data_IF_875963483951
#
_entry.id   IF_875963483951
#
_cell.length_a   1.000
_cell.length_b   1.000
_cell.length_c   1.000
_cell.angle_alpha   90.00
_cell.angle_beta   90.00
_cell.angle_gamma   90.00
#
_symmetry.space_group_name_H-M   'P 1'
#
loop_
_entity.id
_entity.type
_entity.pdbx_description
1 polymer ?
#
# COMPACT_ATOMS: atom_id res chain seq x y z
N UNK A 1 -2.28 18.79 -75.21
CA UNK A 1 -1.65 20.26 -75.21
C UNK A 1 -0.57 20.16 -76.35
N UNK A 2 0.76 19.49 -76.48
CA UNK A 2 1.43 19.70 -77.53
C UNK A 2 0.97 19.09 -79.07
N UNK A 3 0.60 17.74 -78.46
CA UNK A 3 -0.23 16.84 -80.27
C UNK A 3 -1.15 17.89 -80.32
N UNK A 4 -2.20 18.16 -79.42
CA UNK A 4 -3.66 19.27 -80.27
C UNK A 4 -3.31 20.23 -81.34
N UNK A 5 -2.55 21.43 -80.13
CA UNK A 5 -1.80 22.23 -81.23
C UNK A 5 -1.28 22.47 -81.80
N UNK A 6 0.54 21.35 -82.23
CA UNK A 6 0.35 20.67 -83.50
C UNK A 6 -0.36 20.28 -85.06
N UNK A 7 -1.52 19.37 -84.19
CA UNK A 7 -2.57 19.63 -85.23
C UNK A 7 -3.19 20.34 -85.65
N UNK A 8 -3.88 21.19 -85.00
CA UNK A 8 -4.40 22.80 -85.26
C UNK A 8 -4.04 23.21 -86.08
N UNK A 9 -2.52 23.52 -85.74
CA UNK A 9 -1.72 24.48 -86.51
C UNK A 9 -1.88 23.61 -88.10
N UNK A 10 -1.20 22.31 -87.92
CA UNK A 10 -1.11 21.65 -89.76
C UNK A 10 -2.47 21.83 -90.29
N UNK A 11 -3.57 21.58 -89.68
CA UNK A 11 -5.10 21.49 -90.26
C UNK A 11 -5.40 22.58 -90.93
N UNK A 12 -4.77 23.83 -90.32
CA UNK A 12 -5.24 25.28 -90.64
C UNK A 12 -4.06 25.66 -92.03
N UNK A 13 -3.34 25.02 -92.30
CA UNK A 13 -2.41 24.78 -93.75
C UNK A 13 -3.31 25.70 -94.93
N UNK A 14 -3.09 26.68 -95.68
CA UNK A 14 -3.88 27.43 -97.10
C UNK A 14 -3.19 26.42 -98.22
N UNK A 15 -4.06 26.31 -99.26
CA UNK A 15 -3.30 26.23 -100.10
C UNK A 15 -2.43 27.40 -101.00
N UNK A 16 -1.40 27.08 -101.01
CA UNK A 16 -0.16 27.96 -101.37
C UNK A 16 1.26 28.20 -100.59
N UNK A 17 0.51 27.61 -99.39
CA UNK A 17 2.13 27.44 -98.15
C UNK A 17 2.90 27.25 -98.75
N UNK A 18 4.48 27.55 -98.56
CA UNK A 18 5.68 27.23 -99.29
C UNK A 18 6.09 26.12 -98.46
N UNK A 19 6.77 25.08 -99.19
CA UNK A 19 6.71 23.65 -98.98
C UNK A 19 7.62 23.37 -97.82
N UNK A 20 8.48 24.17 -97.30
CA UNK A 20 9.66 24.31 -96.58
C UNK A 20 8.50 24.23 -94.94
N UNK A 21 7.26 25.05 -95.10
CA UNK A 21 7.01 25.42 -93.64
C UNK A 21 5.83 24.41 -93.87
N UNK A 22 5.28 23.89 -94.41
CA UNK A 22 4.25 22.11 -94.75
C UNK A 22 5.27 21.52 -93.92
N UNK A 23 6.32 21.08 -94.49
CA UNK A 23 7.63 19.75 -94.56
C UNK A 23 7.53 20.51 -92.36
N UNK A 24 8.17 21.58 -92.04
CA UNK A 24 8.19 21.92 -90.71
C UNK A 24 7.12 21.14 -89.60
N UNK A 25 5.55 21.86 -90.30
CA UNK A 25 4.46 21.74 -89.54
C UNK A 25 4.15 19.87 -89.35
N UNK A 26 4.44 19.14 -90.26
CA UNK A 26 4.62 17.81 -90.74
C UNK A 26 5.02 17.33 -89.30
N UNK A 27 6.71 17.63 -89.37
CA UNK A 27 7.97 17.28 -88.48
C UNK A 27 7.23 17.20 -87.29
N UNK A 28 6.49 18.36 -86.47
CA UNK A 28 5.89 19.02 -85.45
C UNK A 28 4.70 17.94 -85.09
N UNK A 29 4.26 18.14 -86.07
CA UNK A 29 2.97 17.12 -85.92
C UNK A 29 3.32 15.97 -85.62
N UNK A 30 4.08 14.98 -86.42
CA UNK A 30 4.90 13.96 -85.97
C UNK A 30 5.51 13.54 -84.65
N UNK A 31 6.37 14.33 -84.05
CA UNK A 31 7.11 14.55 -83.03
C UNK A 31 6.02 14.51 -81.87
N UNK A 32 4.77 15.29 -82.07
CA UNK A 32 4.00 16.12 -81.36
C UNK A 32 3.43 14.45 -80.86
N UNK A 33 2.72 13.82 -81.79
CA UNK A 33 2.12 12.18 -82.06
C UNK A 33 2.60 11.34 -81.22
N UNK A 34 4.16 11.24 -81.71
CA UNK A 34 4.77 10.52 -81.01
C UNK A 34 5.30 10.39 -79.74
N UNK A 35 5.24 11.79 -78.94
CA UNK A 35 5.50 12.12 -77.31
C UNK A 35 4.05 11.68 -76.74
N UNK A 36 2.65 12.43 -77.18
CA UNK A 36 1.58 11.42 -76.96
C UNK A 36 1.44 9.95 -76.57
N UNK A 37 1.93 9.12 -77.83
CA UNK A 37 1.62 7.56 -77.99
C UNK A 37 2.36 7.42 -76.74
N UNK A 38 3.97 7.50 -76.39
CA UNK A 38 4.25 7.33 -75.72
C UNK A 38 4.10 7.79 -73.95
N UNK A 39 3.50 8.47 -73.84
CA UNK A 39 2.91 8.62 -72.77
C UNK A 39 1.80 8.29 -72.39
N UNK A 40 0.66 7.96 -73.10
CA UNK A 40 -0.50 6.98 -73.46
C UNK A 40 0.03 5.90 -72.83
N UNK A 41 1.51 5.37 -73.51
CA UNK A 41 1.67 3.80 -73.66
C UNK A 41 2.24 3.70 -71.86
N UNK A 42 3.08 4.52 -71.19
CA UNK A 42 3.74 4.52 -69.69
C UNK A 42 2.47 4.90 -68.91
N UNK A 43 1.18 5.33 -69.08
CA UNK A 43 0.14 5.42 -68.37
C UNK A 43 -0.61 4.19 -68.41
N UNK A 44 -1.41 3.64 -69.10
CA UNK A 44 -1.33 2.21 -69.60
C UNK A 44 -0.67 1.40 -68.79
N UNK A 45 0.55 1.16 -68.82
CA UNK A 45 1.55 0.60 -67.95
C UNK A 45 1.25 0.56 -66.86
N UNK A 46 1.28 1.47 -66.12
CA UNK A 46 1.55 2.73 -64.84
C UNK A 46 0.06 1.94 -64.43
N UNK A 47 -1.21 2.23 -64.93
CA UNK A 47 -2.13 1.53 -64.47
C UNK A 47 -2.14 -0.11 -64.24
N UNK A 48 -1.95 -0.91 -65.80
CA UNK A 48 -1.72 -2.16 -65.75
C UNK A 48 -0.85 -2.72 -63.93
N UNK A 49 0.11 -2.10 -63.94
CA UNK A 49 0.97 -2.51 -62.89
C UNK A 49 0.39 -2.16 -61.68
N UNK A 50 -0.38 -1.18 -61.22
CA UNK A 50 -1.08 -1.23 -60.22
C UNK A 50 -2.08 -2.23 -59.88
N UNK A 51 -2.94 -2.08 -60.80
CA UNK A 51 -4.05 -3.40 -60.85
C UNK A 51 -3.65 -4.60 -60.55
N UNK A 52 -2.50 -5.02 -61.68
CA UNK A 52 -1.96 -6.22 -60.83
C UNK A 52 -1.53 -6.44 -59.34
N UNK A 53 -1.12 -5.69 -58.48
CA UNK A 53 -0.14 -5.30 -57.36
C UNK A 53 -1.46 -5.13 -56.41
N UNK A 54 -2.10 -4.14 -56.46
CA UNK A 54 -3.46 -3.77 -55.56
C UNK A 54 -4.04 -4.46 -54.84
N UNK A 55 -4.42 -5.70 -55.37
CA UNK A 55 -4.65 -6.99 -54.03
C UNK A 55 -3.77 -7.46 -53.35
N UNK A 56 -2.83 -7.92 -53.66
CA UNK A 56 -1.55 -9.02 -52.91
C UNK A 56 -0.87 -8.07 -52.62
N UNK A 57 -0.56 -6.54 -52.40
CA UNK A 57 0.41 -5.91 -51.41
C UNK A 57 -0.50 -5.39 -50.37
N UNK A 58 -2.01 -5.26 -49.94
CA UNK A 58 -3.13 -5.29 -49.44
C UNK A 58 -3.08 -6.04 -48.60
N UNK A 59 -2.74 -7.20 -49.05
CA UNK A 59 -2.99 -8.85 -48.52
C UNK A 59 -1.69 -8.75 -47.72
N UNK A 60 -0.27 -8.59 -48.37
CA UNK A 60 0.78 -8.87 -47.71
C UNK A 60 0.98 -7.70 -46.55
N UNK A 61 0.79 -7.14 -46.50
CA UNK A 61 0.46 -5.60 -45.37
C UNK A 61 -0.83 -6.05 -44.12
N UNK A 62 -1.95 -6.27 -44.63
CA UNK A 62 -2.40 -7.42 -43.62
C UNK A 62 -1.60 -8.54 -42.90
N UNK A 63 -1.52 -9.58 -43.32
CA UNK A 63 -0.49 -10.68 -43.19
C UNK A 63 0.43 -10.26 -42.40
N UNK A 64 0.90 -9.21 -42.48
CA UNK A 64 1.89 -8.59 -41.75
C UNK A 64 1.76 -8.45 -40.34
N UNK A 65 0.80 -7.27 -40.53
CA UNK A 65 0.24 -6.95 -39.53
C UNK A 65 -0.51 -8.24 -38.54
N UNK A 66 -1.40 -9.52 -38.42
CA UNK A 66 -1.61 -10.32 -38.09
C UNK A 66 -0.13 -11.00 -37.56
N UNK A 67 0.18 -11.04 -38.37
CA UNK A 67 1.57 -11.73 -37.61
C UNK A 67 2.82 -11.28 -36.17
N UNK A 68 2.75 -9.53 -36.54
CA UNK A 68 2.85 -9.10 -35.69
C UNK A 68 1.83 -8.77 -34.49
N UNK A 69 0.61 -8.80 -34.44
CA UNK A 69 -0.43 -9.26 -33.19
C UNK A 69 0.02 -10.42 -33.02
N UNK A 70 0.13 -11.50 -33.60
CA UNK A 70 0.04 -12.97 -32.83
C UNK A 70 1.28 -12.98 -31.60
N UNK A 71 2.57 -12.99 -32.66
CA UNK A 71 3.92 -12.52 -32.18
C UNK A 71 3.57 -11.49 -30.49
N UNK A 72 2.74 -9.99 -30.74
CA UNK A 72 2.96 -9.84 -29.48
C UNK A 72 2.04 -10.00 -27.99
N UNK A 73 0.61 -10.63 -28.67
CA UNK A 73 -0.16 -11.27 -27.73
C UNK A 73 0.74 -12.38 -26.94
N UNK A 74 1.22 -13.34 -27.95
CA UNK A 74 2.62 -14.55 -27.45
C UNK A 74 3.10 -14.32 -26.44
N UNK A 75 4.16 -12.92 -26.77
CA UNK A 75 4.88 -12.41 -25.81
C UNK A 75 4.31 -12.26 -24.59
N UNK A 76 3.39 -11.01 -24.70
CA UNK A 76 2.60 -10.69 -23.56
C UNK A 76 1.81 -11.92 -22.81
N UNK A 77 1.18 -12.70 -22.93
CA UNK A 77 0.82 -14.06 -22.29
C UNK A 77 2.29 -14.64 -21.44
N UNK A 78 3.29 -14.95 -22.18
CA UNK A 78 4.63 -15.57 -21.94
C UNK A 78 5.24 -15.00 -20.77
N UNK A 79 4.92 -13.52 -20.74
CA UNK A 79 5.47 -12.41 -20.05
C UNK A 79 4.40 -12.42 -18.48
N UNK A 80 3.26 -12.55 -18.88
CA UNK A 80 2.64 -12.70 -17.72
C UNK A 80 2.33 -13.88 -17.04
N UNK A 81 2.42 -15.45 -17.59
CA UNK A 81 2.34 -16.76 -16.92
C UNK A 81 3.78 -16.75 -16.41
N UNK A 82 4.79 -15.78 -16.48
CA UNK A 82 5.98 -16.15 -15.40
C UNK A 82 5.55 -15.31 -13.85
N UNK A 83 4.70 -14.39 -14.22
CA UNK A 83 4.08 -14.30 -12.73
C UNK A 83 3.50 -14.91 -12.07
N UNK A 84 2.77 -15.70 -12.56
CA UNK A 84 1.63 -16.75 -12.01
C UNK A 84 2.07 -17.53 -10.73
N UNK A 85 3.81 -18.06 -10.31
CA UNK A 85 4.35 -18.36 -8.60
C UNK A 85 3.86 -17.13 -8.09
N UNK A 86 4.04 -15.80 -8.12
CA UNK A 86 4.07 -14.95 -7.19
C UNK A 86 2.92 -14.27 -6.97
N UNK A 87 1.52 -14.67 -7.88
CA UNK A 87 0.38 -14.27 -7.59
C UNK A 87 0.10 -15.27 -6.95
N UNK A 88 0.07 -16.54 -6.51
CA UNK A 88 -0.05 -17.46 -5.85
C UNK A 88 0.91 -17.30 -4.20
N UNK A 89 1.88 -16.92 -4.52
CA UNK A 89 2.43 -16.80 -3.08
C UNK A 89 1.87 -15.59 -2.48
N UNK A 90 1.05 -14.41 -2.95
CA UNK A 90 0.24 -13.59 -2.68
C UNK A 90 -0.63 -13.64 -1.91
N UNK A 91 -1.75 -14.52 -2.58
CA UNK A 91 -2.59 -15.10 -2.55
C UNK A 91 -2.47 -16.34 -0.85
N UNK A 92 -1.16 -17.07 -0.96
CA UNK A 92 -0.55 -17.63 0.18
C UNK A 92 -0.80 -16.68 1.19
N UNK A 93 -0.26 -15.79 1.32
CA UNK A 93 0.17 -15.21 2.07
C UNK A 93 -0.67 -14.08 2.70
N UNK A 94 -1.74 -13.70 2.13
CA UNK A 94 -3.33 -13.24 2.57
C UNK A 94 -4.12 -14.39 2.98
N UNK A 95 -4.00 -15.47 2.97
CA UNK A 95 -5.00 -16.74 3.80
C UNK A 95 -4.34 -16.95 5.08
N UNK A 96 -3.00 -16.70 4.50
CA UNK A 96 -2.40 -17.37 6.45
C UNK A 96 -2.23 -16.06 7.09
N UNK A 97 -1.86 -14.67 6.62
CA UNK A 97 -2.73 -13.98 7.74
C UNK A 97 -4.18 -13.52 8.17
N UNK A 98 -4.87 -13.78 7.11
CA UNK A 98 -6.68 -14.00 7.79
C UNK A 98 -6.55 -15.04 8.76
N UNK A 99 -5.93 -16.49 8.46
CA UNK A 99 -5.97 -17.25 9.33
C UNK A 99 -5.39 -16.64 11.49
N UNK A 100 -4.64 -16.93 11.02
CA UNK A 100 -3.64 -16.17 11.97
C UNK A 100 -4.54 -15.05 12.60
N UNK A 101 -5.15 -14.33 12.12
CA UNK A 101 -6.00 -13.02 12.81
C UNK A 101 -7.15 -13.54 13.29
N UNK A 102 -7.75 -14.52 12.56
CA UNK A 102 -9.07 -15.22 13.06
C UNK A 102 -8.72 -16.12 14.60
N UNK A 103 -7.67 -16.75 14.24
CA UNK A 103 -6.91 -17.78 15.50
C UNK A 103 -6.99 -16.62 17.04
N UNK A 104 -6.38 -15.28 16.38
CA UNK A 104 -6.02 -14.58 17.40
C UNK A 104 -7.10 -13.79 18.45
N UNK A 105 -8.08 -13.69 17.67
CA UNK A 105 -9.43 -12.70 17.51
C UNK A 105 -10.71 -14.50 18.54
N UNK A 106 -9.91 -15.39 17.90
CA UNK A 106 -10.46 -17.07 18.61
C UNK A 106 -10.33 -16.39 20.37
N UNK A 107 -9.05 -16.82 20.24
CA UNK A 107 -7.76 -16.52 21.73
C UNK A 107 -8.11 -15.49 22.70
N UNK A 108 -8.14 -14.44 22.20
CA UNK A 108 -8.77 -13.09 22.89
C UNK A 108 -10.61 -13.22 23.07
N UNK A 109 -11.25 -13.69 22.39
CA UNK A 109 -12.54 -14.02 23.06
C UNK A 109 -12.47 -14.80 23.95
N UNK A 110 -12.08 -16.39 24.07
CA UNK A 110 -11.74 -17.30 25.02
C UNK A 110 -11.45 -16.44 25.98
N UNK A 111 -10.69 -15.97 26.21
CA UNK A 111 -9.16 -15.15 27.48
C UNK A 111 -10.92 -14.18 27.96
N UNK A 112 -11.67 -13.12 27.14
CA UNK A 112 -12.42 -12.51 27.70
C UNK A 112 -13.59 -13.02 28.94
N UNK A 113 -13.89 -13.95 27.75
CA UNK A 113 -15.08 -15.12 28.36
C UNK A 113 -14.92 -15.45 29.64
N UNK A 114 -13.24 -15.98 29.83
CA UNK A 114 -12.77 -16.94 31.19
C UNK A 114 -12.89 -15.56 32.41
N UNK A 115 -12.37 -14.53 31.86
CA UNK A 115 -12.50 -13.51 32.68
C UNK A 115 -13.67 -13.22 33.55
N UNK A 116 -15.05 -12.80 32.31
CA UNK A 116 -15.88 -12.75 32.93
C UNK A 116 -16.43 -14.10 33.94
N UNK A 117 -15.97 -14.88 33.76
CA UNK A 117 -16.90 -16.06 34.22
C UNK A 117 -16.18 -16.42 35.94
N UNK A 118 -14.65 -15.89 35.16
CA UNK A 118 -13.66 -15.60 36.97
C UNK A 118 -14.17 -14.46 37.66
N UNK A 119 -14.65 -13.41 37.70
CA UNK A 119 -14.95 -12.19 37.54
C UNK A 119 -16.93 -12.78 38.66
N UNK A 120 -17.38 -13.23 37.61
CA UNK A 120 -18.65 -13.64 38.26
C UNK A 120 -18.70 -14.52 39.42
N UNK A 121 -17.84 -15.41 39.57
CA UNK A 121 -17.40 -16.56 40.57
C UNK A 121 -17.30 -16.10 41.76
N UNK A 122 -15.82 -15.20 41.55
CA UNK A 122 -15.66 -14.41 42.65
C UNK A 122 -16.60 -13.23 43.04
N UNK A 123 -17.27 -12.44 42.46
CA UNK A 123 -18.21 -11.88 42.75
C UNK A 123 -19.50 -12.85 43.88
N UNK A 124 -19.90 -13.71 43.32
CA UNK A 124 -21.08 -14.98 44.11
C UNK A 124 -20.21 -15.20 45.75
N UNK A 125 -18.87 -15.54 45.28
CA UNK A 125 -17.69 -16.39 46.32
C UNK A 125 -18.47 -14.71 47.91
N UNK A 126 -17.72 -13.80 47.58
CA UNK A 126 -17.60 -12.49 48.35
C UNK A 126 -19.26 -11.92 48.65
N UNK A 127 -20.21 -12.33 47.89
CA UNK A 127 -21.58 -11.98 48.45
C UNK A 127 -22.20 -13.08 49.33
N UNK A 128 -21.73 -14.48 49.37
CA UNK A 128 -21.74 -15.62 50.37
C UNK A 128 -20.93 -15.04 51.58
N UNK A 129 -19.71 -14.38 51.72
CA UNK A 129 -19.10 -14.37 53.11
C UNK A 129 -20.12 -12.85 53.44
N UNK A 130 -20.53 -12.03 52.83
CA UNK A 130 -20.92 -11.01 53.39
C UNK A 130 -22.24 -11.32 54.04
N UNK A 131 -22.82 -12.13 54.16
CA UNK A 131 -24.11 -12.89 55.18
C UNK A 131 -23.65 -13.38 56.32
N UNK A 132 -22.01 -13.84 56.45
CA UNK A 132 -21.63 -13.99 58.28
C UNK A 132 -20.44 -13.77 58.83
N UNK A 133 -21.11 -12.07 58.61
CA UNK A 133 -20.07 -11.43 59.27
C UNK A 133 -20.82 -10.19 59.96
N UNK A 134 -21.70 -10.61 60.63
CA UNK A 134 -21.95 -9.49 61.81
C UNK A 134 -21.46 -9.48 63.35
N UNK A 135 -19.90 -10.00 63.65
CA UNK A 135 -20.02 -10.12 64.96
C UNK A 135 -18.31 -10.83 65.16
N UNK A 136 -18.10 -9.81 65.48
CA UNK A 136 -16.21 -10.21 65.59
C UNK A 136 -15.42 -8.58 65.96
N UNK A 137 -15.11 -7.99 66.72
CA UNK A 137 -13.58 -7.35 66.83
C UNK A 137 -12.85 -8.46 66.53
N UNK A 138 -11.75 -7.55 66.15
CA UNK A 138 -10.35 -8.52 65.17
C UNK A 138 -9.67 -8.29 64.75
N UNK A 139 -8.50 -7.76 65.65
CA UNK A 139 -7.34 -7.20 65.16
C UNK A 139 -6.66 -7.88 63.90
N UNK A 140 -6.59 -7.32 62.92
CA UNK A 140 -5.62 -8.02 61.66
C UNK A 140 -4.37 -8.53 61.61
N UNK A 141 -4.00 -9.29 61.98
CA UNK A 141 -2.29 -9.33 62.15
C UNK A 141 -2.21 -10.02 60.92
N UNK A 142 -3.12 -9.06 59.89
CA UNK A 142 -1.96 -9.05 58.14
C UNK A 142 -0.82 -8.66 57.72
N UNK A 143 -0.38 -7.43 58.39
CA UNK A 143 0.96 -6.93 58.36
C UNK A 143 2.35 -7.36 58.84
N UNK A 144 2.49 -8.55 59.19
CA UNK A 144 3.50 -8.69 59.94
C UNK A 144 4.48 -9.41 58.94
N UNK A 145 3.32 -10.18 58.19
CA UNK A 145 4.52 -11.68 57.58
C UNK A 145 4.89 -10.67 56.28
N UNK A 146 3.99 -9.58 55.51
CA UNK A 146 4.54 -9.04 54.66
C UNK A 146 5.48 -7.87 54.46
N UNK A 147 6.19 -7.70 55.91
CA UNK A 147 7.30 -6.63 56.06
C UNK A 147 8.23 -7.27 55.68
N UNK A 148 8.78 -8.86 56.47
CA UNK A 148 9.76 -9.98 56.62
C UNK A 148 9.89 -10.20 55.04
N UNK A 149 8.89 -10.46 54.56
CA UNK A 149 9.10 -10.88 52.96
C UNK A 149 9.76 -9.92 51.98
N UNK A 150 9.36 -8.02 52.41
CA UNK A 150 10.01 -7.38 51.62
C UNK A 150 11.41 -6.98 52.14
N UNK A 151 11.48 -7.39 53.21
CA UNK A 151 13.03 -6.98 53.97
C UNK A 151 14.01 -8.01 53.03
N UNK A 152 13.52 -9.41 52.80
CA UNK A 152 14.38 -10.50 52.24
C UNK A 152 14.10 -10.11 50.56
N UNK A 153 13.65 -9.60 50.09
CA UNK A 153 13.58 -9.75 48.63
C UNK A 153 14.26 -8.33 48.59
N UNK A 154 14.91 -7.43 49.47
CA UNK A 154 15.41 -5.96 49.17
C UNK A 154 16.97 -6.17 49.51
N UNK A 155 17.20 -7.37 50.50
CA UNK A 155 18.53 -7.99 50.72
C UNK A 155 18.81 -9.10 49.49
N UNK A 156 18.46 -9.69 48.66
CA UNK A 156 18.71 -10.40 48.04
C UNK A 156 18.91 -9.81 46.51
N UNK A 157 18.85 -8.43 46.34
CA UNK A 157 18.75 -7.38 44.92
C UNK A 157 20.41 -7.42 44.81
N UNK A 158 21.09 -8.08 45.88
CA UNK A 158 22.41 -7.82 45.38
C UNK A 158 23.25 -8.08 44.27
N UNK A 159 22.76 -9.34 43.51
CA UNK A 159 22.78 -9.80 42.17
C UNK A 159 22.39 -9.32 41.01
N UNK A 160 21.82 -7.43 41.00
CA UNK A 160 21.54 -6.56 39.94
C UNK A 160 19.86 -7.13 39.68
N UNK A 161 19.24 -8.28 39.69
CA UNK A 161 17.91 -8.11 39.39
C UNK A 161 16.92 -7.28 40.20
N UNK A 162 16.30 -6.19 39.49
CA UNK A 162 15.31 -5.16 39.92
C UNK A 162 13.97 -6.21 40.04
N UNK A 163 13.24 -6.22 40.98
CA UNK A 163 12.31 -6.66 40.96
C UNK A 163 10.96 -5.61 42.09
N UNK A 164 9.86 -5.72 41.33
CA UNK A 164 8.05 -5.09 42.47
C UNK A 164 8.13 -5.49 43.38
N UNK A 165 8.21 -4.28 44.55
CA UNK A 165 7.81 -4.86 45.70
C UNK A 165 6.35 -4.30 45.33
N UNK A 166 5.93 -3.76 45.09
CA UNK A 166 4.73 -3.52 44.76
C UNK A 166 3.95 -2.04 43.73
N UNK A 167 3.10 -2.22 43.19
CA UNK A 167 2.68 -1.22 42.68
C UNK A 167 1.09 -1.07 42.66
N UNK A 168 0.53 0.32 42.24
CA UNK A 168 -1.02 0.36 42.06
C UNK A 168 -1.02 2.17 42.19
N UNK A 169 -2.36 2.23 41.91
CA UNK A 169 -2.85 3.85 42.22
C UNK A 169 -2.51 4.28 42.90
N UNK A 170 -2.14 5.55 43.84
CA UNK A 170 -2.24 6.48 44.41
C UNK A 170 -2.28 7.84 43.87
N UNK A 171 -2.98 8.74 44.92
CA UNK A 171 -3.20 10.03 45.07
C UNK A 171 -1.99 10.91 45.78
N UNK A 172 -0.71 11.48 45.01
CA UNK A 172 -0.17 12.47 45.07
C UNK A 172 -0.37 13.44 45.56
N UNK A 173 0.05 14.62 46.57
CA UNK A 173 -0.55 16.23 46.28
C UNK A 173 0.74 16.79 45.50
N UNK A 174 0.18 17.54 44.79
CA UNK A 174 1.22 18.47 43.90
C UNK A 174 1.71 19.66 45.05
N UNK A 175 2.87 19.79 45.09
CA UNK A 175 3.58 21.13 45.83
C UNK A 175 3.05 22.64 45.70
N UNK A 176 2.51 23.03 44.65
CA UNK A 176 2.00 23.86 44.27
C UNK A 176 0.88 24.74 45.31
N UNK A 177 0.87 25.85 45.26
CA UNK A 177 -0.08 26.71 46.65
C UNK A 177 -1.12 26.59 46.48
N UNK A 178 -2.02 25.90 45.38
CA UNK A 178 -3.33 25.09 45.52
C UNK A 178 -3.64 24.05 46.04
N UNK A 179 -2.17 22.97 45.91
CA UNK A 179 -2.37 21.30 46.50
C UNK A 179 -3.51 20.45 45.77
N UNK A 180 -3.39 20.57 44.79
CA UNK A 180 -4.44 19.56 43.60
C UNK A 180 -3.49 17.74 44.49
N UNK A 181 -5.10 17.46 44.30
CA UNK A 181 -4.43 15.80 44.31
C UNK A 181 -4.14 15.05 43.07
N UNK A 182 -3.53 14.15 42.39
CA UNK A 182 -3.09 13.56 41.11
C UNK A 182 -3.25 12.45 41.36
N UNK A 183 -4.06 11.61 40.82
CA UNK A 183 -3.91 9.77 40.72
C UNK A 183 -2.82 9.68 40.03
N UNK A 184 -2.18 8.76 40.33
CA UNK A 184 -0.68 8.28 39.58
C UNK A 184 -0.65 6.53 39.96
N UNK A 185 -0.19 5.89 38.66
CA UNK A 185 0.11 4.63 39.34
C UNK A 185 1.74 4.47 39.90
N UNK A 186 2.14 3.88 41.03
CA UNK A 186 3.47 4.07 41.33
C UNK A 186 3.71 2.89 41.41
N UNK A 187 5.06 2.53 41.30
CA UNK A 187 6.11 1.26 41.33
C UNK A 187 7.28 1.65 42.46
N UNK A 188 7.17 0.26 43.78
CA UNK A 188 8.51 0.26 44.22
C UNK A 188 9.07 -0.65 43.80
N UNK A 189 10.58 -0.62 44.11
CA UNK A 189 11.31 -1.59 43.51
C UNK A 189 12.28 -2.23 44.69
N UNK A 190 12.43 -3.51 44.49
CA UNK A 190 13.54 -4.35 45.81
C UNK A 190 14.95 -2.82 45.64
N UNK A 191 15.22 -2.21 45.33
CA UNK A 191 15.99 -1.10 45.83
C UNK A 191 15.87 0.02 46.18
N UNK A 192 14.32 -0.35 46.95
CA UNK A 192 13.63 1.21 47.44
C UNK A 192 13.35 2.30 46.50
N UNK A 193 13.29 2.19 45.67
CA UNK A 193 13.14 3.59 44.61
C UNK A 193 11.80 3.24 44.06
N UNK A 194 11.03 4.84 44.48
CA UNK A 194 9.35 5.06 44.54
C UNK A 194 9.74 5.67 43.09
N UNK A 195 9.06 5.25 42.40
CA UNK A 195 9.10 6.09 40.91
C UNK A 195 7.41 5.97 40.55
N UNK A 196 7.04 6.83 39.79
CA UNK A 196 5.61 7.05 39.63
C UNK A 196 5.27 7.11 37.58
N UNK A 197 4.22 6.58 36.86
CA UNK A 197 3.97 7.14 35.44
C UNK A 197 3.40 8.07 35.61
N UNK A 198 4.00 9.27 34.82
CA UNK A 198 3.12 10.74 34.45
C UNK A 198 2.17 10.01 33.23
N UNK A 199 1.03 10.58 33.06
CA UNK A 199 0.42 10.26 32.27
C UNK A 199 0.33 12.12 31.45
N UNK A 200 1.18 11.68 30.06
CA UNK A 200 1.42 12.43 28.99
C UNK A 200 0.30 12.50 28.43
N UNK A 201 -0.51 13.03 27.62
CA UNK A 201 -1.45 12.56 26.79
C UNK A 201 -0.29 12.50 25.20
N UNK A 202 -0.38 11.45 24.48
CA UNK A 202 0.36 11.68 22.72
C UNK A 202 1.84 11.74 22.78
N UNK A 203 2.89 12.04 24.49
CA UNK A 203 3.84 12.33 23.74
C UNK A 203 4.51 11.62 24.98
N UNK A 204 5.81 10.68 24.48
CA UNK A 204 7.00 10.16 25.38
C UNK A 204 6.74 9.69 26.58
N UNK A 205 6.03 8.90 26.99
CA UNK A 205 6.39 8.46 28.97
C UNK A 205 7.66 8.78 29.21
N UNK A 206 7.64 10.28 30.49
CA UNK A 206 9.29 10.26 31.15
C UNK A 206 9.31 9.99 32.53
N UNK A 207 10.20 9.17 32.72
CA UNK A 207 10.40 8.50 34.49
C UNK A 207 10.92 9.69 35.40
N UNK A 208 9.77 10.05 36.16
CA UNK A 208 10.27 10.76 37.06
C UNK A 208 10.69 9.71 38.62
N UNK A 209 12.03 10.37 38.60
CA UNK A 209 12.48 9.58 40.06
C UNK A 209 12.55 10.44 41.40
N UNK A 210 11.89 10.19 42.57
CA UNK A 210 11.61 10.83 43.58
C UNK A 210 12.79 9.89 44.51
N UNK A 211 13.74 10.82 44.32
CA UNK A 211 15.04 10.26 45.57
C UNK A 211 14.59 10.89 46.92
N UNK A 212 13.53 9.99 47.53
CA UNK A 212 12.93 10.03 49.05
C UNK A 212 13.85 10.00 49.90
N UNK A 213 14.94 10.71 50.04
CA UNK A 213 15.11 10.63 51.74
C UNK A 213 14.59 11.41 52.53
N UNK A 214 13.70 12.72 52.32
CA UNK A 214 13.41 13.36 53.19
C UNK A 214 11.50 14.44 53.43
N UNK A 215 10.98 13.22 52.20
CA UNK A 215 9.84 14.06 51.83
C UNK A 215 8.04 13.14 51.20
N UNK A 216 7.91 12.82 52.62
CA UNK A 216 6.89 11.67 52.91
C UNK A 216 5.38 12.30 53.05
N UNK A 217 5.16 12.96 52.92
CA UNK A 217 4.13 14.12 53.57
C UNK A 217 2.67 13.80 53.42
N UNK A 218 2.60 13.49 51.90
CA UNK A 218 1.06 12.75 51.47
C UNK A 218 1.07 11.93 50.30
N UNK A 219 1.08 10.71 50.75
CA UNK A 219 0.57 9.78 49.65
C UNK A 219 -0.67 8.84 50.80
N UNK A 220 -2.06 9.18 49.85
CA UNK A 220 -3.74 8.51 50.41
C UNK A 220 -3.47 7.32 49.59
N UNK A 221 -3.98 6.16 50.39
CA UNK A 221 -4.33 4.80 49.24
C UNK A 221 -5.55 5.42 48.93
N UNK A 222 -5.96 4.94 47.52
CA UNK A 222 -7.18 4.68 47.02
C UNK A 222 -7.75 3.60 47.18
N UNK A 223 -9.08 4.11 47.64
CA UNK A 223 -9.78 2.97 48.02
C UNK A 223 -10.39 2.35 47.33
N UNK A 224 -10.39 1.37 46.58
CA UNK A 224 -11.27 0.42 45.73
C UNK A 224 -12.50 0.38 45.56
#
# INVERSE_FOLDING_TARGET
>A
MSYDQAREKFVSVRKGTRAEVVTGLEEDLHNGKSAFERSRFNLVHALANIEAKKKYEFLESISAVMDAHLRYFKQGFELLSQMEPFIHQVLTYAQQSKEMAMNEQDKLAKRIQEFRTQEEIANLRMASNVNTSTSGDGIHVVGLQSYKKIEALMQSTANGQVEIIKQGYLFKRSENLRGEWKRRYFVLDSHGTLYYYGNKGNKQSEWHHSKLLNRLVYLVASDS
#
